data_IF_002456549337
#
_entry.id   IF_002456549337
#
_cell.length_a   1.000
_cell.length_b   1.000
_cell.length_c   1.000
_cell.angle_alpha   90.00
_cell.angle_beta   90.00
_cell.angle_gamma   90.00
#
_symmetry.space_group_name_H-M   'P 1'
#
loop_
_entity.id
_entity.type
_entity.pdbx_description
1 polymer ?
#
# COMPACT_ATOMS: atom_id res chain seq x y z
N UNK A 1 -52.91 24.98 -19.07
CA UNK A 1 -51.56 25.66 -18.54
C UNK A 1 -51.07 24.48 -17.43
N UNK A 2 -50.35 23.47 -17.15
CA UNK A 2 -50.04 22.50 -16.38
C UNK A 2 -48.65 23.50 -15.22
N UNK A 3 -48.55 23.52 -14.20
CA UNK A 3 -47.56 24.32 -13.49
C UNK A 3 -46.94 22.79 -13.77
N UNK A 4 -45.16 23.41 -13.82
CA UNK A 4 -44.43 22.20 -14.07
C UNK A 4 -44.37 22.41 -12.23
N UNK A 5 -44.22 21.64 -11.60
CA UNK A 5 -43.41 21.34 -9.80
C UNK A 5 -41.89 21.38 -10.14
N UNK A 6 -41.47 22.51 -9.23
CA UNK A 6 -40.07 22.64 -9.01
C UNK A 6 -39.34 21.31 -8.88
N UNK A 7 -38.52 20.60 -8.98
CA UNK A 7 -37.65 19.63 -7.98
C UNK A 7 -37.27 20.12 -6.56
N UNK A 8 -38.01 19.58 -5.76
CA UNK A 8 -37.98 19.93 -4.03
C UNK A 8 -36.37 19.10 -3.91
N UNK A 9 -35.18 20.15 -3.67
CA UNK A 9 -34.03 19.65 -3.23
C UNK A 9 -34.04 18.42 -1.87
N UNK A 10 -33.72 17.57 -2.07
CA UNK A 10 -34.06 16.69 -0.97
C UNK A 10 -32.45 16.65 -0.22
N UNK A 11 -32.35 17.30 1.22
CA UNK A 11 -30.78 17.25 1.74
C UNK A 11 -30.89 16.43 2.79
N UNK A 12 -29.96 15.94 2.15
CA UNK A 12 -29.40 14.68 2.38
C UNK A 12 -29.08 14.86 4.39
N UNK A 13 -29.89 13.98 4.91
CA UNK A 13 -29.62 13.71 6.70
C UNK A 13 -28.39 13.14 7.00
N UNK A 14 -27.69 13.44 8.06
CA UNK A 14 -26.22 12.64 8.08
C UNK A 14 -26.86 11.00 8.32
N UNK A 15 -28.28 10.71 9.09
CA UNK A 15 -28.17 9.28 9.58
C UNK A 15 -28.91 8.34 8.23
N UNK A 16 -29.12 9.38 7.20
CA UNK A 16 -29.30 8.49 5.73
C UNK A 16 -27.72 8.32 5.09
N UNK A 17 -27.05 8.98 5.35
CA UNK A 17 -25.54 8.95 4.98
C UNK A 17 -24.90 7.90 5.24
N UNK A 18 -24.82 7.73 6.83
CA UNK A 18 -24.71 6.40 7.60
C UNK A 18 -25.18 4.91 7.22
N UNK A 19 -26.83 5.47 6.99
CA UNK A 19 -27.20 4.18 6.45
C UNK A 19 -26.68 3.84 5.39
N UNK A 20 -26.67 4.37 4.73
CA UNK A 20 -26.01 4.09 2.96
C UNK A 20 -24.92 3.76 3.21
N UNK A 21 -23.99 3.99 3.96
CA UNK A 21 -22.22 3.56 4.11
C UNK A 21 -22.35 2.29 4.41
N UNK A 22 -22.92 2.21 5.62
CA UNK A 22 -23.33 0.56 6.49
C UNK A 22 -24.02 -0.47 5.32
N UNK A 23 -24.88 0.28 4.16
CA UNK A 23 -25.47 -0.67 3.48
C UNK A 23 -24.25 -1.00 2.00
N UNK A 24 -23.45 0.23 1.51
CA UNK A 24 -22.29 -0.08 1.47
C UNK A 24 -21.32 -1.27 1.25
N UNK A 25 -20.90 -0.90 2.54
CA UNK A 25 -20.35 -2.86 3.10
C UNK A 25 -20.95 -3.57 3.35
N UNK A 26 -21.00 -3.94 2.04
CA UNK A 26 -21.81 -6.17 2.16
C UNK A 26 -20.80 -6.93 2.41
N UNK A 27 -20.82 -7.52 3.25
CA UNK A 27 -19.84 -8.93 3.87
C UNK A 27 -20.41 -9.97 3.53
N UNK A 28 -19.79 -11.25 3.23
CA UNK A 28 -19.92 -12.22 2.84
C UNK A 28 -19.57 -13.32 3.21
N UNK A 29 -19.88 -14.30 3.83
CA UNK A 29 -19.24 -15.55 4.34
C UNK A 29 -18.63 -16.14 3.57
N UNK A 30 -17.61 -16.60 3.29
CA UNK A 30 -16.85 -17.95 3.10
C UNK A 30 -16.73 -18.94 3.03
N UNK A 31 -16.52 -20.03 2.87
CA UNK A 31 -15.76 -21.16 3.54
C UNK A 31 -14.76 -21.64 2.45
N UNK A 32 -13.74 -22.54 3.05
CA UNK A 32 -12.59 -22.75 2.41
C UNK A 32 -12.63 -24.24 3.08
N UNK A 33 -12.12 -25.36 2.26
CA UNK A 33 -11.88 -26.75 2.43
C UNK A 33 -9.91 -26.71 3.19
N UNK A 34 -9.89 -26.67 3.70
CA UNK A 34 -8.35 -27.45 4.06
C UNK A 34 -8.27 -28.96 4.53
N UNK A 35 -7.52 -29.49 4.12
CA UNK A 35 -7.12 -31.41 4.50
C UNK A 35 -8.42 -32.00 4.72
N UNK A 36 -10.00 -31.69 4.58
CA UNK A 36 -11.20 -32.13 4.51
C UNK A 36 -12.20 -31.32 5.43
N UNK A 37 -11.22 -30.42 6.73
CA UNK A 37 -12.00 -29.38 7.16
C UNK A 37 -12.38 -27.64 6.34
N UNK A 38 -13.42 -27.29 6.84
CA UNK A 38 -14.51 -25.83 6.72
C UNK A 38 -13.85 -24.95 7.42
N UNK A 39 -13.33 -24.02 6.75
CA UNK A 39 -12.84 -22.74 7.90
C UNK A 39 -13.37 -21.88 6.71
N UNK A 40 -14.41 -20.67 7.95
CA UNK A 40 -15.11 -19.89 6.96
C UNK A 40 -14.21 -18.62 7.82
N UNK A 41 -14.46 -17.67 6.98
CA UNK A 41 -13.74 -15.92 6.74
C UNK A 41 -15.10 -14.96 6.45
N UNK A 42 -15.28 -13.73 6.78
CA UNK A 42 -16.17 -12.70 6.36
C UNK A 42 -15.04 -12.06 4.98
N UNK A 43 -15.73 -12.14 4.27
CA UNK A 43 -15.29 -11.04 2.89
C UNK A 43 -15.98 -9.55 2.55
N UNK A 44 -15.02 -8.49 2.54
CA UNK A 44 -15.94 -7.22 2.22
C UNK A 44 -15.95 -7.42 0.47
N UNK A 45 -17.35 -7.54 -0.02
CA UNK A 45 -17.58 -7.28 -1.41
C UNK A 45 -17.18 -5.86 -1.94
N UNK A 46 -17.36 -4.86 -1.27
CA UNK A 46 -17.91 -3.43 -1.71
C UNK A 46 -16.55 -2.60 -0.87
N UNK A 47 -15.69 -2.81 -1.17
CA UNK A 47 -14.47 -1.64 -0.72
C UNK A 47 -14.78 -0.29 -0.55
N UNK A 48 -14.80 0.25 1.18
CA UNK A 48 -15.19 1.36 1.14
C UNK A 48 -13.91 2.52 0.68
N UNK A 49 -13.68 3.86 0.50
CA UNK A 49 -12.55 4.34 0.86
C UNK A 49 -11.45 4.20 2.00
N UNK A 50 -12.09 4.17 3.18
CA UNK A 50 -11.65 3.92 4.05
C UNK A 50 -10.72 2.12 4.18
N UNK A 51 -11.57 1.03 3.59
CA UNK A 51 -10.44 0.34 3.25
C UNK A 51 -9.75 0.30 2.09
N UNK A 52 -9.65 1.28 0.98
CA UNK A 52 -8.68 1.74 -0.01
C UNK A 52 -7.36 2.42 1.40
N UNK A 53 -7.87 3.38 1.64
CA UNK A 53 -6.72 4.00 2.81
C UNK A 53 -6.06 3.33 3.59
N UNK A 54 -6.53 2.50 4.25
CA UNK A 54 -6.03 1.33 4.96
C UNK A 54 -4.92 -0.07 4.06
N UNK A 55 -5.81 -0.08 3.10
CA UNK A 55 -4.52 -0.84 2.15
C UNK A 55 -2.94 -0.17 1.89
N UNK A 56 -3.37 0.52 1.07
CA UNK A 56 -2.36 1.77 0.33
C UNK A 56 -1.39 2.02 1.96
N UNK A 57 -2.12 2.74 3.10
CA UNK A 57 -0.97 2.52 4.53
C UNK A 57 -0.38 1.52 4.70
N UNK A 58 -1.06 0.62 4.65
CA UNK A 58 -0.17 -0.96 4.91
C UNK A 58 0.76 -1.31 3.67
N UNK A 59 0.80 -1.31 2.62
CA UNK A 59 1.57 -1.08 1.39
C UNK A 59 2.71 -0.63 1.09
N UNK A 60 2.20 1.44 1.75
CA UNK A 60 3.39 1.69 2.08
C UNK A 60 4.53 1.20 3.12
N UNK A 61 3.93 0.90 4.42
CA UNK A 61 4.69 0.42 5.45
C UNK A 61 5.75 -1.02 5.09
N UNK A 62 4.74 -1.55 4.05
CA UNK A 62 5.23 -3.33 3.61
C UNK A 62 6.69 -2.30 2.86
N UNK A 63 6.42 -1.60 1.65
CA UNK A 63 7.05 -0.82 0.98
C UNK A 63 8.47 -0.10 1.77
N UNK A 64 8.29 0.45 2.64
CA UNK A 64 9.70 0.99 3.43
C UNK A 64 10.08 -0.28 4.35
N UNK A 65 9.90 -1.08 4.80
CA UNK A 65 10.55 -2.37 5.65
C UNK A 65 11.30 -3.09 4.07
N UNK A 66 10.53 -3.03 3.16
CA UNK A 66 11.77 -3.88 2.22
C UNK A 66 12.53 -3.05 1.52
N UNK A 67 12.39 -2.16 1.79
CA UNK A 67 13.80 -1.30 1.07
C UNK A 67 14.76 -1.09 2.48
N UNK A 68 14.09 -1.13 3.78
CA UNK A 68 15.32 -0.88 4.72
C UNK A 68 15.47 -1.98 5.07
N UNK A 69 15.47 -3.55 4.38
CA UNK A 69 15.96 -4.76 5.01
C UNK A 69 16.85 -5.50 3.51
N UNK A 70 18.27 -4.68 4.06
CA UNK A 70 19.45 -5.32 3.39
C UNK A 70 19.17 -6.76 2.64
N UNK A 71 18.73 -7.93 3.36
CA UNK A 71 18.80 -9.55 2.66
C UNK A 71 17.79 -9.22 1.40
N UNK A 72 16.45 -8.28 1.35
CA UNK A 72 15.93 -8.32 0.47
C UNK A 72 16.05 -7.71 -0.32
N UNK A 73 17.30 -6.74 -0.39
CA UNK A 73 17.39 -5.74 -1.32
C UNK A 73 18.91 -6.57 -2.37
N UNK A 74 19.52 -7.47 -1.23
CA UNK A 74 20.37 -8.60 -1.93
C UNK A 74 19.72 -9.62 -3.11
N UNK A 75 18.50 -9.63 -3.03
CA UNK A 75 17.57 -10.93 -3.87
C UNK A 75 17.77 -10.55 -5.13
N UNK A 76 18.10 -11.07 -5.91
CA UNK A 76 17.33 -11.06 -7.63
C UNK A 76 16.25 -9.99 -7.71
N UNK A 77 16.19 -9.11 -9.07
CA UNK A 77 14.89 -8.30 -8.85
C UNK A 77 13.64 -9.42 -9.05
N UNK A 78 13.98 -10.40 -9.84
CA UNK A 78 12.33 -11.20 -9.95
C UNK A 78 11.98 -12.13 -8.44
N UNK A 79 12.98 -11.94 -7.82
CA UNK A 79 12.46 -12.72 -6.23
C UNK A 79 11.89 -11.81 -5.22
N UNK A 80 12.81 -10.13 -5.33
CA UNK A 80 11.99 -8.61 -4.69
C UNK A 80 10.53 -8.67 -5.12
N UNK A 81 9.98 -8.94 -6.52
CA UNK A 81 9.21 -8.82 -7.05
C UNK A 81 8.01 -9.96 -6.63
N UNK A 82 8.58 -10.73 -6.76
CA UNK A 82 7.65 -12.08 -5.80
C UNK A 82 7.14 -12.21 -4.73
N UNK A 83 8.42 -11.77 -3.95
CA UNK A 83 8.31 -11.44 -2.46
C UNK A 83 7.15 -9.74 -2.13
N UNK A 84 7.20 -8.57 -3.11
CA UNK A 84 6.12 -7.54 -2.72
C UNK A 84 5.16 -8.19 -3.31
N UNK A 85 5.02 -9.25 -3.95
CA UNK A 85 3.33 -9.41 -4.25
C UNK A 85 3.01 -10.41 -3.26
N UNK A 86 3.57 -11.19 -2.83
CA UNK A 86 2.90 -11.53 -1.77
C UNK A 86 2.51 -11.05 -0.74
N UNK A 87 3.32 -9.72 -0.60
CA UNK A 87 2.96 -8.98 1.03
C UNK A 87 1.97 -8.23 0.83
N UNK A 88 1.55 -7.93 -0.92
CA UNK A 88 0.62 -6.94 -1.12
C UNK A 88 -0.99 -7.33 -1.42
N UNK A 89 -0.80 -9.31 -1.93
CA UNK A 89 -1.47 -10.25 -1.32
C UNK A 89 -2.15 -9.99 0.12
N UNK A 90 -1.55 -10.02 0.85
CA UNK A 90 -1.48 -10.27 2.51
C UNK A 90 -2.16 -9.29 2.74
N UNK A 91 -1.76 -7.83 2.72
CA UNK A 91 -2.10 -6.39 3.04
C UNK A 91 -3.75 -6.92 2.48
N UNK A 92 -3.86 -7.14 1.36
CA UNK A 92 -5.48 -6.99 0.56
C UNK A 92 -6.05 -8.15 1.35
N UNK A 93 -5.65 -9.40 1.94
CA UNK A 93 -6.45 -10.54 2.52
C UNK A 93 -6.94 -10.09 3.87
N UNK A 94 -5.63 -9.32 4.89
CA UNK A 94 -5.82 -8.13 5.75
C UNK A 94 -6.93 -7.18 5.72
N UNK A 95 -7.34 -6.69 4.94
CA UNK A 95 -8.09 -5.19 4.92
C UNK A 95 -9.29 -5.63 4.44
N UNK A 96 -9.55 -6.84 3.14
CA UNK A 96 -10.84 -6.92 2.83
C UNK A 96 -11.28 -8.35 3.54
N UNK A 97 -10.59 -8.88 4.27
CA UNK A 97 -11.38 -10.25 5.17
C UNK A 97 -11.04 -9.89 6.63
N UNK A 98 -11.46 -11.20 7.37
CA UNK A 98 -11.41 -11.40 9.08
C UNK A 98 -10.22 -12.05 9.11
N UNK A 99 -9.50 -12.47 8.20
CA UNK A 99 -8.53 -13.21 8.42
C UNK A 99 -7.33 -12.59 9.57
N UNK A 100 -6.78 -13.51 9.96
CA UNK A 100 -5.47 -12.37 10.92
C UNK A 100 -4.03 -12.65 10.57
N UNK A 101 -3.74 -11.79 9.97
CA UNK A 101 -2.55 -11.49 9.74
C UNK A 101 -1.20 -11.12 10.47
N UNK A 102 -0.61 -11.43 10.85
CA UNK A 102 0.53 -11.23 12.06
C UNK A 102 0.77 -9.44 11.46
N UNK A 103 1.36 -8.92 12.06
CA UNK A 103 1.71 -7.78 12.41
C UNK A 103 3.17 -7.39 12.36
N UNK A 104 3.83 -8.17 12.50
CA UNK A 104 5.36 -8.33 12.67
C UNK A 104 5.79 -8.49 10.97
N UNK A 105 6.57 -8.02 9.87
CA UNK A 105 6.69 -8.20 8.72
C UNK A 105 7.33 -9.45 8.26
N UNK A 106 8.43 -9.84 9.28
CA UNK A 106 9.53 -11.19 9.35
C UNK A 106 8.04 -12.48 9.77
N UNK A 107 6.96 -12.26 10.53
CA UNK A 107 6.38 -13.19 10.74
C UNK A 107 5.05 -13.55 9.29
N UNK A 108 5.22 -12.35 8.69
CA UNK A 108 4.24 -12.66 7.45
C UNK A 108 4.83 -13.58 6.53
N UNK A 109 6.13 -13.25 6.21
CA UNK A 109 6.48 -14.40 5.45
C UNK A 109 6.52 -15.49 5.15
N UNK A 110 6.69 -16.54 6.38
CA UNK A 110 6.56 -17.61 6.90
C UNK A 110 4.92 -17.82 6.96
N UNK A 111 4.00 -17.10 7.18
CA UNK A 111 2.99 -17.10 7.41
C UNK A 111 2.02 -16.85 5.90
N UNK A 112 2.45 -16.58 4.80
CA UNK A 112 2.20 -16.36 3.43
C UNK A 112 2.59 -17.81 3.09
N UNK A 113 4.11 -18.68 3.78
CA UNK A 113 4.62 -19.51 2.84
C UNK A 113 3.30 -20.67 3.43
N UNK A 114 3.16 -20.90 4.69
CA UNK A 114 2.01 -21.73 5.41
C UNK A 114 1.13 -21.29 4.61
N UNK A 115 0.21 -20.46 4.23
CA UNK A 115 -1.27 -20.47 3.55
C UNK A 115 -0.95 -20.74 1.70
N UNK A 116 -0.29 -20.54 1.54
CA UNK A 116 -0.06 -20.86 -0.08
C UNK A 116 0.08 -22.37 -0.25
N UNK A 117 1.09 -23.06 0.65
CA UNK A 117 1.23 -24.34 0.65
C UNK A 117 -0.27 -25.18 1.30
N UNK A 118 -0.90 -24.67 1.45
CA UNK A 118 -2.06 -25.26 2.39
C UNK A 118 -3.34 -24.64 1.25
N UNK A 119 -3.41 -23.98 0.18
CA UNK A 119 -3.75 -23.45 -0.72
C UNK A 119 -4.90 -22.34 -0.64
N UNK A 120 -4.73 -21.70 0.72
CA UNK A 120 -5.86 -21.11 1.55
C UNK A 120 -5.81 -19.35 0.88
N UNK A 121 -4.07 -19.15 0.43
CA UNK A 121 -4.15 -17.60 -0.55
C UNK A 121 -4.73 -17.48 -1.43
N UNK A 122 -4.76 -19.23 -2.52
CA UNK A 122 -5.28 -19.02 -3.83
C UNK A 122 -6.72 -19.00 -3.73
N UNK A 123 -7.67 -19.69 -2.31
CA UNK A 123 -8.68 -20.06 -2.47
C UNK A 123 -9.37 -18.54 -2.12
N UNK A 124 -8.35 -17.78 -1.43
CA UNK A 124 -9.57 -16.43 -1.25
C UNK A 124 -9.16 -15.43 -2.30
N UNK A 125 -8.11 -15.29 -2.83
CA UNK A 125 -7.62 -14.92 -4.24
C UNK A 125 -8.76 -15.06 -5.00
N UNK A 126 -9.67 -16.10 -5.53
CA UNK A 126 -10.19 -16.39 -6.36
C UNK A 126 -11.63 -15.91 -5.48
N UNK A 127 -11.88 -15.80 -4.21
CA UNK A 127 -12.84 -15.52 -3.75
C UNK A 127 -13.21 -13.97 -3.94
N UNK A 128 -12.18 -13.50 -4.57
CA UNK A 128 -12.54 -11.88 -4.33
C UNK A 128 -13.58 -11.38 -5.65
N UNK A 129 -14.42 -10.32 -5.20
CA UNK A 129 -15.16 -9.76 -6.30
C UNK A 129 -14.81 -8.71 -7.08
N UNK A 130 -15.18 -8.45 -8.20
CA UNK A 130 -14.66 -7.56 -8.88
C UNK A 130 -14.53 -6.17 -8.26
N UNK A 131 -15.42 -5.91 -7.95
CA UNK A 131 -15.11 -4.73 -6.96
C UNK A 131 -14.16 -4.52 -5.70
N UNK A 132 -13.66 -5.32 -5.60
CA UNK A 132 -12.57 -6.20 -4.67
C UNK A 132 -11.27 -5.61 -5.70
N UNK A 133 -11.34 -6.38 -6.31
CA UNK A 133 -10.34 -6.69 -6.89
C UNK A 133 -9.84 -5.11 -8.22
N UNK A 134 -10.68 -4.67 -8.27
CA UNK A 134 -10.66 -3.57 -8.89
C UNK A 134 -10.23 -2.01 -7.60
N UNK A 135 -10.61 -2.52 -6.39
CA UNK A 135 -10.50 -1.25 -5.36
C UNK A 135 -8.10 -2.11 -4.85
N UNK A 136 -8.07 -2.90 -5.00
CA UNK A 136 -6.72 -3.47 -5.05
C UNK A 136 -6.38 -2.75 -6.28
N UNK A 137 -6.43 -3.19 -7.22
CA UNK A 137 -5.28 -2.45 -8.21
C UNK A 137 -5.77 -0.88 -8.65
N UNK A 138 -6.32 -0.15 -7.90
CA UNK A 138 -6.48 1.02 -7.69
C UNK A 138 -5.60 1.57 -6.52
N UNK A 139 -5.41 0.82 -5.69
CA UNK A 139 -4.54 1.25 -4.39
C UNK A 139 -3.20 0.78 -5.29
N UNK A 140 -2.88 -0.15 -5.97
CA UNK A 140 -1.28 -0.31 -6.34
C UNK A 140 -0.87 0.43 -7.42
N UNK A 141 -1.90 1.03 -8.20
CA UNK A 141 -1.67 2.00 -8.99
C UNK A 141 -1.16 3.44 -8.63
N UNK A 142 -1.82 3.66 -7.10
CA UNK A 142 -1.19 4.94 -6.27
C UNK A 142 -0.50 4.55 -5.65
N UNK A 143 0.16 3.35 -5.30
CA UNK A 143 1.37 2.79 -4.66
C UNK A 143 2.52 3.12 -5.74
N UNK A 144 2.15 2.46 -7.12
CA UNK A 144 3.39 2.87 -7.83
C UNK A 144 3.81 4.40 -8.21
N UNK A 145 2.36 5.44 -8.05
CA UNK A 145 2.80 6.40 -8.12
C UNK A 145 3.28 7.26 -7.34
N UNK A 146 2.93 6.72 -6.20
CA UNK A 146 3.57 7.12 -5.01
C UNK A 146 5.42 6.75 -4.86
N UNK A 147 5.68 5.36 -4.87
CA UNK A 147 7.02 5.00 -5.49
C UNK A 147 8.24 6.12 -6.27
N UNK A 148 7.05 6.44 -7.72
CA UNK A 148 7.58 7.23 -8.34
C UNK A 148 8.15 8.58 -8.51
N UNK A 149 7.31 9.43 -6.76
CA UNK A 149 7.49 10.51 -6.50
C UNK A 149 8.50 10.72 -5.88
N UNK A 150 8.86 9.40 -4.75
CA UNK A 150 9.39 9.33 -3.75
C UNK A 150 11.01 9.20 -4.19
N UNK A 151 11.22 8.07 -4.88
CA UNK A 151 12.20 8.34 -5.88
C UNK A 151 12.95 9.11 -6.48
N UNK A 152 12.16 10.26 -7.18
CA UNK A 152 12.45 11.25 -7.65
C UNK A 152 12.71 12.45 -6.69
N UNK A 153 11.91 12.84 -5.53
CA UNK A 153 12.25 13.29 -4.15
C UNK A 153 13.95 13.11 -3.91
N UNK A 154 14.28 11.82 -4.09
CA UNK A 154 15.40 11.23 -3.45
C UNK A 154 16.36 11.63 -4.47
N UNK A 155 16.09 11.45 -5.58
CA UNK A 155 17.41 11.95 -6.74
C UNK A 155 17.51 13.51 -6.81
N UNK A 156 16.84 14.73 -6.63
CA UNK A 156 16.36 15.76 -6.64
C UNK A 156 17.49 16.43 -5.04
N UNK A 157 17.14 15.48 -4.05
CA UNK A 157 18.04 15.63 -2.65
C UNK A 157 19.70 15.40 -3.18
N UNK A 158 19.63 14.40 -3.63
CA UNK A 158 20.80 13.53 -3.83
C UNK A 158 21.80 14.76 -4.65
N UNK A 159 21.22 15.31 -6.03
CA UNK A 159 21.54 16.31 -6.76
C UNK A 159 22.12 17.54 -6.08
N UNK A 160 21.11 18.13 -5.18
CA UNK A 160 21.16 19.55 -4.55
C UNK A 160 22.54 19.24 -3.45
N UNK A 161 22.72 17.43 -2.96
CA UNK A 161 23.43 17.74 -1.81
C UNK A 161 25.10 17.35 -2.38
N UNK A 162 24.98 16.90 -3.60
CA UNK A 162 26.53 16.93 -4.48
C UNK A 162 26.65 18.30 -4.69
N UNK A 163 26.28 19.58 -5.34
CA UNK A 163 26.14 20.66 -5.76
C UNK A 163 26.71 21.25 -4.76
N UNK A 164 26.17 21.24 -3.20
CA UNK A 164 26.27 21.74 -2.10
C UNK A 164 27.40 21.33 -1.61
N UNK A 165 28.30 20.01 -1.87
CA UNK A 165 29.97 19.43 -1.54
C UNK A 165 30.48 20.41 -2.55
N UNK A 166 30.00 20.53 -3.71
CA UNK A 166 31.08 21.18 -4.61
C UNK A 166 31.59 22.79 -4.05
N UNK A 167 30.33 23.35 -3.82
CA UNK A 167 30.36 24.70 -3.20
C UNK A 167 31.20 24.67 -2.01
N UNK A 168 31.26 23.77 -1.47
CA UNK A 168 32.05 23.83 0.21
C UNK A 168 33.64 23.36 -0.41
N UNK A 169 33.54 22.73 -1.27
CA UNK A 169 35.08 22.77 -1.66
C UNK A 169 35.46 23.74 -2.57
N UNK A 170 34.53 24.26 -3.03
CA UNK A 170 34.97 25.46 -3.50
C UNK A 170 35.89 26.42 -3.00
N UNK A 171 35.44 26.51 -2.00
CA UNK A 171 35.15 27.56 -1.39
C UNK A 171 36.00 27.74 -0.02
N UNK A 172 36.30 26.19 0.35
CA UNK A 172 37.56 25.99 1.38
C UNK A 172 38.84 26.07 0.37
N UNK A 173 38.54 26.18 -1.02
CA UNK A 173 40.21 26.41 -1.64
C UNK A 173 40.43 27.53 -1.49
N UNK A 174 39.34 28.57 -1.77
CA UNK A 174 40.03 29.88 -1.74
C UNK A 174 39.87 30.73 -0.36
N UNK A 175 39.81 29.89 0.77
CA UNK A 175 40.05 29.52 2.21
C UNK A 175 41.53 29.85 2.24
N UNK A 176 42.06 28.54 1.96
CA UNK A 176 43.44 28.19 1.74
C UNK A 176 44.17 29.44 0.49
N UNK A 177 43.80 29.56 -0.35
CA UNK A 177 44.49 30.65 -1.15
C UNK A 177 44.61 32.07 -0.45
N UNK A 178 43.72 32.46 0.66
CA UNK A 178 43.65 34.12 0.93
C UNK A 178 44.54 33.59 2.51
N UNK A 179 44.76 32.59 2.98
CA UNK A 179 45.45 32.16 4.41
C UNK A 179 46.79 32.58 3.58
N UNK A 180 47.23 31.44 2.27
CA UNK A 180 48.33 31.61 1.89
C UNK A 180 49.32 32.59 1.38
N UNK A 181 48.23 33.77 1.32
CA UNK A 181 48.69 34.90 1.05
C UNK A 181 49.16 36.38 2.10
N UNK A 182 48.14 35.80 2.98
CA UNK A 182 48.75 36.78 4.37
C UNK A 182 49.70 36.69 4.97
N UNK A 183 50.75 35.42 4.59
CA UNK A 183 51.97 34.59 4.94
C UNK A 183 53.12 35.28 4.32
N UNK A 184 53.09 35.96 3.29
CA UNK A 184 54.33 36.79 2.54
C UNK A 184 54.48 38.51 2.44
#
# INVERSE_FOLDING_TARGET
MAKAKKPTKKVISLNEVSRKYKESSKEVVKTIKIDGEEFTYTLKTHPTSIDKAELLSDLRSVTLFLYNNEEYLGLPEAKQLELYKAFALLSAIKVFTDVEIPVAFEDRINYFTMMADLGIVQEIDKSFTDSVSEAFNDVQAEMEQWVREVTQQIQDTQEEIANLESQLAEASTELKQQEGADEE
#
